data_IF_219839707382
#
_entry.id   IF_219839707382
#
_cell.length_a   1.000
_cell.length_b   1.000
_cell.length_c   1.000
_cell.angle_alpha   90.00
_cell.angle_beta   90.00
_cell.angle_gamma   90.00
#
_symmetry.space_group_name_H-M   'P 1'
#
loop_
_entity.id
_entity.type
_entity.pdbx_description
1 polymer ?
#
# COMPACT_ATOMS: atom_id res chain seq x y z
N UNK A 1 -6.97 5.13 14.72
CA UNK A 1 -6.34 4.23 14.51
C UNK A 1 -4.98 4.70 13.64
N UNK A 2 -5.64 4.50 12.22
CA UNK A 2 -4.35 5.23 11.20
C UNK A 2 -3.44 6.19 11.46
N UNK A 3 -3.52 7.07 12.49
CA UNK A 3 -3.31 8.67 12.66
C UNK A 3 -2.40 8.44 13.70
N UNK A 4 -2.12 7.49 14.61
CA UNK A 4 -1.48 7.02 15.73
C UNK A 4 -0.10 6.88 15.79
N UNK A 5 0.28 7.43 16.27
CA UNK A 5 2.07 7.34 16.46
C UNK A 5 2.27 7.09 18.29
N UNK A 6 3.14 5.82 18.50
CA UNK A 6 3.79 5.95 19.70
C UNK A 6 4.82 6.85 20.22
N UNK A 7 5.11 6.76 21.65
CA UNK A 7 5.99 8.07 21.86
C UNK A 7 7.17 7.86 21.29
N UNK A 8 7.61 6.58 20.81
CA UNK A 8 9.15 6.73 20.08
C UNK A 8 9.06 6.81 18.25
N UNK A 9 7.98 7.60 17.99
CA UNK A 9 7.29 7.88 16.34
C UNK A 9 6.96 6.69 15.56
N UNK A 10 6.50 5.31 15.75
CA UNK A 10 6.32 4.66 15.34
C UNK A 10 4.76 4.53 14.26
N UNK A 11 4.31 4.28 13.46
CA UNK A 11 2.97 4.77 13.00
C UNK A 11 2.87 3.46 11.95
N UNK A 12 1.48 3.28 12.04
CA UNK A 12 0.89 2.66 10.17
C UNK A 12 1.40 3.01 9.00
N UNK A 13 1.85 4.51 9.06
CA UNK A 13 1.93 5.58 7.78
C UNK A 13 3.54 5.14 7.69
N UNK A 14 4.25 5.19 8.70
CA UNK A 14 5.87 4.41 8.52
C UNK A 14 6.21 3.28 8.09
N UNK A 15 5.45 2.65 8.43
CA UNK A 15 5.24 0.84 8.03
C UNK A 15 5.08 0.68 7.06
N UNK A 16 3.78 1.11 6.05
CA UNK A 16 3.88 1.24 4.60
C UNK A 16 4.89 1.90 3.93
N UNK A 17 5.61 3.27 4.33
CA UNK A 17 6.54 3.81 3.85
C UNK A 17 7.84 3.14 3.22
N UNK A 18 7.80 2.12 4.34
CA UNK A 18 9.25 1.19 4.12
C UNK A 18 9.10 0.42 3.44
N UNK A 19 7.74 0.30 2.73
CA UNK A 19 8.02 -1.00 2.07
C UNK A 19 8.00 -0.93 0.62
N UNK A 20 7.87 1.09 0.45
CA UNK A 20 7.71 1.51 -1.25
C UNK A 20 9.16 1.09 -2.38
N UNK A 21 10.16 0.99 -1.30
CA UNK A 21 11.57 1.21 -1.82
C UNK A 21 11.35 -0.21 -2.71
N UNK A 22 10.44 -1.60 -2.12
CA UNK A 22 10.82 -2.49 -2.76
C UNK A 22 9.75 -2.95 -3.56
N UNK A 23 8.70 -2.37 -3.83
CA UNK A 23 7.76 -2.10 -4.95
C UNK A 23 8.25 -1.01 -6.29
N UNK A 24 8.94 -0.12 -5.52
CA UNK A 24 10.03 0.60 -7.54
C UNK A 24 10.56 0.13 -7.02
N UNK A 25 11.68 -0.95 -7.08
CA UNK A 25 12.33 -1.92 -7.33
C UNK A 25 13.76 -1.31 -6.84
N UNK A 26 14.04 0.05 -6.18
CA UNK A 26 14.79 0.10 -5.54
C UNK A 26 15.81 -0.37 -4.60
N UNK A 27 14.82 -1.39 -3.88
CA UNK A 27 15.10 -2.23 -2.96
C UNK A 27 14.69 -3.86 -3.27
N UNK A 28 15.72 -4.41 -2.94
CA UNK A 28 15.43 -6.00 -3.27
C UNK A 28 14.85 -6.30 -2.13
N UNK A 29 13.69 -7.76 -1.93
CA UNK A 29 13.30 -8.19 -0.81
C UNK A 29 14.29 -9.25 -0.54
N UNK A 30 14.85 -9.16 0.92
CA UNK A 30 16.11 -10.23 1.01
C UNK A 30 15.33 -11.15 2.47
N UNK A 31 13.86 -11.00 2.50
CA UNK A 31 13.17 -11.71 3.72
C UNK A 31 12.56 -13.12 3.00
N UNK A 32 12.23 -13.83 3.60
CA UNK A 32 11.01 -15.21 3.79
C UNK A 32 10.10 -14.89 3.43
N UNK A 33 9.76 -14.47 1.94
CA UNK A 33 8.01 -14.55 1.87
C UNK A 33 7.64 -16.16 1.84
N UNK A 34 6.89 -16.82 2.89
CA UNK A 34 6.00 -17.92 2.70
C UNK A 34 4.96 -17.85 2.03
N UNK A 35 4.77 -18.49 0.84
CA UNK A 35 3.20 -18.22 0.12
C UNK A 35 3.95 -18.16 -1.36
N UNK A 36 2.57 -17.52 -2.11
CA UNK A 36 2.40 -16.54 -3.64
C UNK A 36 2.79 -15.41 -3.55
N UNK A 37 3.83 -14.68 -4.25
CA UNK A 37 4.27 -13.57 -4.25
C UNK A 37 3.45 -12.36 -4.82
N UNK A 38 2.51 -12.81 -5.90
CA UNK A 38 1.66 -11.96 -6.46
C UNK A 38 0.27 -12.25 -5.73
N UNK A 39 0.09 -13.05 -5.16
CA UNK A 39 -1.30 -12.56 -3.90
C UNK A 39 -0.62 -11.96 -2.30
N UNK A 40 0.57 -11.29 -2.60
CA UNK A 40 1.48 -10.95 -1.44
C UNK A 40 1.48 -9.18 -1.71
N UNK A 41 1.97 -9.04 -3.21
CA UNK A 41 1.37 -7.83 -3.89
C UNK A 41 0.20 -7.51 -4.11
N UNK A 42 -1.21 -8.32 -4.44
CA UNK A 42 -2.66 -7.69 -4.28
C UNK A 42 -3.40 -7.71 -3.24
N UNK A 43 -2.64 -8.31 -2.14
CA UNK A 43 -2.79 -7.68 -0.79
C UNK A 43 -2.16 -5.84 -0.43
N UNK A 44 -0.92 -5.81 -0.70
CA UNK A 44 0.01 -4.68 -0.72
C UNK A 44 -0.89 -3.67 -0.94
N UNK A 45 -1.11 -4.21 -2.60
CA UNK A 45 -2.15 -3.10 -3.61
C UNK A 45 -3.36 -2.06 -2.66
N UNK A 46 -4.08 -3.34 -2.08
CA UNK A 46 -5.21 -2.90 -1.36
C UNK A 46 -4.84 -2.12 -0.10
N UNK A 47 -3.82 -2.43 0.90
CA UNK A 47 -3.69 -1.72 1.56
C UNK A 47 -3.03 -0.34 1.31
N UNK A 48 -2.15 -0.15 0.06
CA UNK A 48 -2.14 1.60 -0.20
C UNK A 48 -3.16 2.36 -0.92
N UNK A 49 -4.13 1.03 -1.21
CA UNK A 49 -5.27 2.08 -1.82
C UNK A 49 -5.92 2.82 -0.32
N UNK A 50 -6.66 1.66 0.64
CA UNK A 50 -6.63 2.23 2.39
C UNK A 50 -5.72 3.15 2.57
N UNK A 51 -4.35 3.39 2.61
CA UNK A 51 -3.66 4.40 2.81
C UNK A 51 -4.11 5.49 2.33
N UNK A 52 -4.04 5.49 0.69
CA UNK A 52 -4.48 6.68 0.18
C UNK A 52 -5.56 7.05 0.44
N UNK A 53 -6.81 6.36 1.04
CA UNK A 53 -8.40 7.00 1.45
C UNK A 53 -8.13 7.28 2.92
N UNK A 54 -6.98 6.40 3.83
CA UNK A 54 -7.43 7.29 5.20
C UNK A 54 -6.15 8.46 5.51
N UNK A 55 -5.11 8.19 4.94
CA UNK A 55 -4.21 9.54 4.90
C UNK A 55 -4.37 10.64 4.10
N UNK A 56 -5.24 10.51 2.78
CA UNK A 56 -5.58 11.84 1.78
C UNK A 56 -4.16 11.86 0.85
N UNK A 57 -3.08 11.14 0.63
CA UNK A 57 -1.93 11.40 0.01
C UNK A 57 -2.29 10.73 -0.77
N UNK A 58 -1.92 11.16 -2.25
CA UNK A 58 -2.26 10.60 -3.41
C UNK A 58 -0.96 9.75 -3.44
N UNK A 59 0.31 9.96 -2.99
CA UNK A 59 1.52 9.06 -3.12
C UNK A 59 1.18 7.55 -2.70
N UNK A 60 0.30 6.87 -2.01
CA UNK A 60 -0.25 6.08 -2.03
C UNK A 60 -0.67 5.73 -3.31
N UNK A 61 -1.83 6.02 -4.05
CA UNK A 61 -2.89 5.71 -4.84
C UNK A 61 -1.51 5.54 -6.00
N UNK A 62 -0.47 6.54 -6.18
CA UNK A 62 0.27 6.07 -7.07
C UNK A 62 1.05 4.97 -7.32
N UNK A 63 1.33 4.49 -5.83
CA UNK A 63 2.06 3.28 -5.67
C UNK A 63 1.63 2.03 -5.96
N UNK A 64 -0.04 1.92 -5.59
CA UNK A 64 -0.95 1.29 -5.84
C UNK A 64 -1.36 1.18 -7.50
N UNK A 65 -1.15 2.19 -7.85
CA UNK A 65 -1.21 2.02 -9.60
C UNK A 65 -0.70 1.15 -10.16
N UNK A 66 1.30 1.24 -9.73
CA UNK A 66 2.41 0.37 -10.25
C UNK A 66 2.48 -0.71 -10.25
N UNK A 67 1.73 -1.31 -9.02
CA UNK A 67 1.52 -2.52 -8.38
C UNK A 67 0.54 -3.71 -9.95
N UNK A 68 0.86 -4.37 -10.12
CA UNK A 68 -0.11 -5.26 -11.40
C UNK A 68 -0.99 -5.59 -11.04
N UNK A 69 -2.16 -5.23 -11.97
CA UNK A 69 -3.68 -5.51 -11.44
C UNK A 69 -3.74 -6.90 -11.58
N UNK A 70 -4.04 -7.78 -10.73
CA UNK A 70 -4.37 -9.19 -10.92
C UNK A 70 -5.78 -9.18 -10.11
N UNK A 71 -6.07 -8.24 -9.60
CA UNK A 71 -7.37 -8.08 -8.34
C UNK A 71 -8.90 -7.95 -8.88
N UNK A 72 -10.15 -7.93 -7.87
CA UNK A 72 -11.06 -8.19 -8.25
C UNK A 72 -11.83 -6.35 -8.20
N UNK A 73 -12.49 -6.38 -9.08
CA UNK A 73 -13.44 -4.83 -9.61
C UNK A 73 -13.58 -4.37 -8.59
N UNK A 74 -14.35 -4.87 -7.19
CA UNK A 74 -14.64 -4.66 -5.96
C UNK A 74 -13.64 -4.07 -5.48
N UNK A 75 -12.72 -3.83 -5.04
CA UNK A 75 -11.56 -3.34 -4.43
C UNK A 75 -11.78 -2.15 -4.62
N UNK A 76 -12.12 -1.81 -5.59
CA UNK A 76 -11.60 -0.65 -6.43
C UNK A 76 -12.99 0.66 -5.89
N UNK A 77 -14.34 -0.41 -5.52
CA UNK A 77 -15.34 0.52 -5.18
C UNK A 77 -15.45 0.65 -3.58
N UNK A 78 -14.44 0.04 -2.97
CA UNK A 78 -14.57 -0.48 -1.56
C UNK A 78 -13.84 0.68 -1.31
N UNK A 79 -13.00 0.93 -1.54
CA UNK A 79 -11.73 2.32 -1.02
C UNK A 79 -11.87 2.76 -2.51
N UNK A 80 -12.70 3.90 -2.29
CA UNK A 80 -12.69 4.98 -3.39
C UNK A 80 -11.74 6.31 -3.29
N UNK A 81 -10.60 6.38 -4.60
CA UNK A 81 -9.83 8.01 -4.21
C UNK A 81 -10.50 9.08 -4.88
N UNK A 82 -10.86 9.86 -3.46
CA UNK A 82 -11.76 11.08 -3.88
C UNK A 82 -11.01 11.94 -4.89
N UNK A 83 -10.31 12.19 -5.63
CA UNK A 83 -9.67 12.95 -6.73
C UNK A 83 -9.45 12.53 -7.93
N UNK A 84 -10.54 11.93 -8.96
CA UNK A 84 -10.80 11.41 -10.39
C UNK A 84 -11.14 12.45 -11.41
N UNK A 85 -10.97 13.84 -10.79
CA UNK A 85 -11.52 14.55 -11.60
C UNK A 85 -10.67 15.72 -11.73
#
# INVERSE_FOLDING_TARGET
>A
MWTHKSADNRSIQQAIDCLIPYIEDKKEWKHQQPGNLDKAMEKLKIDYLMAASFFGDEKYANIAATIKDNGDFLDKLIYPIENQY
#
